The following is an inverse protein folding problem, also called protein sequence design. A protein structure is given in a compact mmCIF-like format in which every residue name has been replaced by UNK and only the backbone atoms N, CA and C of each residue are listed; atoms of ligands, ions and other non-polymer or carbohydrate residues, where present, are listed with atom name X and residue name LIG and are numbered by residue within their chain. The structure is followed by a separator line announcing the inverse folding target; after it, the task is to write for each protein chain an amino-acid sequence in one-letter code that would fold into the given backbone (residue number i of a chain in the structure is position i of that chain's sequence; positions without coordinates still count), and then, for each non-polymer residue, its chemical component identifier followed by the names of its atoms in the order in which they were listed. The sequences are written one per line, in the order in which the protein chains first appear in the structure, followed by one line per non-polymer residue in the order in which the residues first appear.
data_IF_937538198165
#
_entry.id   IF_937538198165
#
_cell.length_a   1.000
_cell.length_b   1.000
_cell.length_c   1.000
_cell.angle_alpha   90.00
_cell.angle_beta   90.00
_cell.angle_gamma   90.00
#
_symmetry.space_group_name_H-M   'P 1'
#
loop_
_entity.id
_entity.type
_entity.pdbx_description
1 polymer ?
#
# COMPACT_ATOMS: atom_id res chain seq x y z
N UNK A 1 35.18 -3.11 2.65
CA UNK A 1 35.01 -4.37 2.85
C UNK A 1 33.17 -4.13 2.38
N UNK A 2 33.07 -4.91 1.07
CA UNK A 2 32.08 -5.34 0.68
C UNK A 2 30.81 -5.29 1.77
N UNK A 3 29.85 -4.48 1.42
CA UNK A 3 28.28 -5.06 1.87
C UNK A 3 27.40 -6.45 1.37
N UNK A 4 27.23 -6.89 2.28
CA UNK A 4 26.21 -8.21 1.14
C UNK A 4 25.16 -7.22 0.77
N UNK A 5 25.06 -8.12 -0.43
CA UNK A 5 23.43 -7.99 -1.47
C UNK A 5 22.30 -7.92 -0.14
N UNK A 6 21.41 -7.17 0.03
CA UNK A 6 20.31 -6.62 0.60
C UNK A 6 19.08 -6.93 0.42
N UNK A 7 18.10 -7.93 0.03
CA UNK A 7 16.78 -7.81 -0.52
C UNK A 7 15.44 -7.73 0.36
N UNK A 8 14.81 -6.67 0.28
CA UNK A 8 13.57 -6.55 1.21
C UNK A 8 12.57 -6.65 0.15
N UNK A 9 10.88 -6.96 0.61
CA UNK A 9 9.81 -6.53 0.02
C UNK A 9 8.77 -6.14 1.25
N UNK A 10 7.70 -5.60 0.62
CA UNK A 10 6.21 -5.21 0.92
C UNK A 10 5.23 -5.30 0.77
N UNK A 11 4.41 -5.73 1.52
CA UNK A 11 2.91 -6.14 0.37
C UNK A 11 1.83 -4.88 0.28
N UNK A 12 1.15 -5.15 -0.97
CA UNK A 12 0.27 -4.39 -0.70
C UNK A 12 -1.02 -4.02 -0.10
N UNK A 13 -2.37 -3.27 0.15
CA UNK A 13 -2.81 -3.10 0.82
C UNK A 13 -4.41 -3.01 0.17
N UNK A 14 -5.45 -3.33 1.18
CA UNK A 14 -6.80 -3.25 1.17
C UNK A 14 -7.71 -2.75 2.25
N UNK A 15 -8.00 -1.91 2.35
CA UNK A 15 -8.88 -1.06 3.24
C UNK A 15 -10.56 -1.66 3.42
N UNK A 16 -10.55 -2.20 3.88
CA UNK A 16 -11.77 -3.13 3.81
C UNK A 16 -13.10 -2.58 4.47
N UNK A 17 -12.66 -1.87 5.53
CA UNK A 17 -13.68 -1.06 6.15
C UNK A 17 -13.10 -0.08 7.22
N UNK A 18 -13.28 0.95 6.82
CA UNK A 18 -13.54 1.96 8.14
C UNK A 18 -12.33 3.45 6.96
N UNK A 19 -13.17 3.34 5.48
CA UNK A 19 -12.74 4.65 4.80
C UNK A 19 -12.45 5.61 5.01
N UNK A 20 -13.91 6.65 5.21
CA UNK A 20 -13.16 7.94 5.19
C UNK A 20 -13.16 8.31 6.85
N UNK A 21 -13.12 7.46 7.82
CA UNK A 21 -13.32 7.39 9.22
C UNK A 21 -11.67 7.51 9.76
N UNK A 22 -10.99 6.53 8.79
CA UNK A 22 -9.69 6.27 9.14
C UNK A 22 -8.64 7.86 8.84
N UNK A 23 -9.24 8.93 8.31
CA UNK A 23 -9.08 9.94 8.51
C UNK A 23 -8.85 10.73 9.76
N UNK A 24 -9.96 10.40 10.68
CA UNK A 24 -10.15 10.92 12.04
C UNK A 24 -9.22 10.00 13.32
N UNK A 25 -8.84 10.43 14.05
CA UNK A 25 -8.11 9.62 15.19
C UNK A 25 -8.99 8.73 16.00
N UNK A 26 -10.04 9.31 16.01
CA UNK A 26 -10.62 8.96 16.99
C UNK A 26 -11.56 7.04 16.48
N UNK A 27 -11.50 7.05 15.34
CA UNK A 27 -11.69 6.15 14.54
C UNK A 27 -10.78 4.93 14.05
N UNK A 28 -11.52 4.03 13.79
CA UNK A 28 -10.38 2.23 13.30
C UNK A 28 -10.77 1.95 11.76
N UNK A 29 -9.33 1.93 10.89
CA UNK A 29 -9.92 1.23 9.74
C UNK A 29 -9.38 -0.04 9.94
N UNK A 30 -10.51 -1.58 9.77
CA UNK A 30 -9.61 -2.45 8.81
C UNK A 30 -9.18 -2.75 7.79
N UNK A 31 -7.47 -3.31 7.87
CA UNK A 31 -6.88 -3.24 6.74
C UNK A 31 -6.10 -4.65 6.71
N UNK A 32 -6.40 -5.27 5.55
CA UNK A 32 -5.68 -6.35 4.74
C UNK A 32 -4.24 -6.05 3.99
N UNK A 33 -3.28 -6.88 4.64
CA UNK A 33 -1.98 -6.68 3.65
C UNK A 33 -2.72 -7.57 2.18
N UNK A 34 -1.70 -7.55 1.10
CA UNK A 34 -2.01 -8.48 0.00
C UNK A 34 -0.75 -9.10 -0.54
N UNK A 35 -0.67 -10.06 -0.96
CA UNK A 35 0.48 -11.10 -1.41
C UNK A 35 1.21 -10.68 -2.56
N UNK A 36 0.67 -9.32 -3.09
CA UNK A 36 1.74 -9.00 -4.20
C UNK A 36 2.19 -7.71 -3.39
N UNK A 37 3.51 -8.02 -3.98
CA UNK A 37 4.74 -7.30 -3.37
C UNK A 37 5.75 -6.37 -4.04
N UNK A 38 5.91 -5.19 -3.43
CA UNK A 38 6.98 -4.34 -4.26
C UNK A 38 8.11 -4.88 -3.80
N UNK A 39 9.51 -5.56 -4.55
CA UNK A 39 10.79 -5.81 -4.02
C UNK A 39 11.59 -4.92 -4.38
N UNK A 40 13.17 -4.57 -3.47
CA UNK A 40 13.83 -3.46 -3.23
C UNK A 40 15.01 -4.62 -3.18
N UNK A 41 16.09 -4.38 -4.27
CA UNK A 41 17.33 -5.53 -4.14
C UNK A 41 18.35 -4.40 -4.12
N UNK A 42 19.25 -4.38 -3.14
CA UNK A 42 20.51 -3.05 -2.93
C UNK A 42 22.00 -4.29 -2.88
N UNK A 43 22.91 -3.74 -3.87
CA UNK A 43 23.80 -4.08 -3.90
C UNK A 43 24.59 -2.91 -4.08
N UNK A 44 26.38 -3.20 -3.41
CA UNK A 44 27.37 -1.40 -3.88
C UNK A 44 28.29 -2.39 -4.80
N UNK A 45 27.99 -0.71 -5.47
CA UNK A 45 28.57 -0.79 -7.04
C UNK A 45 30.35 -1.36 -6.62
N UNK A 46 30.67 -2.00 -7.00
CA UNK A 46 32.28 -2.60 -7.40
C UNK A 46 32.76 -1.33 -8.43
N UNK A 47 33.70 -0.37 -8.23
CA UNK A 47 34.78 0.60 -9.00
C UNK A 47 36.03 -0.30 -9.35
N UNK A 48 36.66 0.19 -10.24
CA UNK A 48 37.49 -0.52 -10.95
C UNK A 48 38.96 0.41 -9.62
N UNK A 49 40.30 -0.15 -9.99
CA UNK A 49 40.89 0.65 -9.18
C UNK A 49 41.57 1.96 -10.34
N UNK A 50 40.94 3.56 -9.45
CA UNK A 50 41.40 4.76 -9.84
C UNK A 50 40.08 5.18 -10.66
N UNK A 51 39.04 4.54 -10.21
CA UNK A 51 37.95 5.52 -10.57
C UNK A 51 37.00 5.48 -9.61
N UNK A 52 36.51 6.97 -8.95
CA UNK A 52 35.78 7.29 -8.01
C UNK A 52 34.48 7.09 -8.07
N UNK A 53 33.05 6.71 -7.98
CA UNK A 53 31.84 6.66 -8.09
C UNK A 53 31.39 7.09 -6.66
N UNK A 54 30.39 8.21 -7.22
CA UNK A 54 30.08 8.67 -6.05
C UNK A 54 28.32 9.05 -6.50
N UNK A 55 27.98 7.66 -7.25
CA UNK A 55 26.16 7.82 -7.07
C UNK A 55 25.51 6.55 -6.74
N UNK A 56 24.17 6.52 -6.91
CA UNK A 56 23.72 5.68 -6.45
C UNK A 56 22.60 5.56 -7.35
N UNK A 57 22.51 3.87 -8.09
CA UNK A 57 21.85 3.80 -9.61
C UNK A 57 20.68 3.40 -8.81
N UNK A 58 18.91 3.65 -9.27
CA UNK A 58 18.15 2.99 -8.77
C UNK A 58 17.11 2.91 -10.20
N UNK A 59 16.92 1.68 -10.43
CA UNK A 59 16.91 1.00 -11.52
C UNK A 59 15.24 0.14 -11.14
N UNK A 60 14.32 0.16 -12.46
CA UNK A 60 13.12 -0.70 -12.48
C UNK A 60 12.78 -1.59 -13.82
N UNK A 61 13.73 -2.75 -13.90
CA UNK A 61 13.97 -3.20 -15.31
C UNK A 61 13.38 -3.78 -15.86
N UNK A 62 11.38 -3.62 -15.19
CA UNK A 62 10.15 -4.31 -15.80
C UNK A 62 9.47 -2.65 -16.61
N UNK A 63 10.02 -2.06 -16.59
CA UNK A 63 9.68 -0.31 -17.19
C UNK A 63 10.66 0.04 -17.98
N UNK A 64 10.33 0.57 -19.54
CA UNK A 64 11.50 1.12 -20.43
C UNK A 64 11.72 2.66 -20.01
N UNK A 65 13.16 2.75 -19.92
CA UNK A 65 13.78 4.27 -19.39
C UNK A 65 13.76 4.16 -17.89
N UNK A 66 13.46 3.42 -17.24
CA UNK A 66 13.09 3.47 -15.49
C UNK A 66 14.82 3.25 -14.63
N UNK A 67 15.39 4.07 -14.95
CA UNK A 67 16.83 4.42 -14.59
C UNK A 67 17.15 5.41 -14.00
N UNK A 68 16.87 6.07 -12.36
CA UNK A 68 17.57 7.34 -11.59
C UNK A 68 19.06 7.25 -11.36
N UNK A 69 19.73 7.97 -12.07
CA UNK A 69 21.12 8.55 -11.47
C UNK A 69 20.88 9.26 -10.51
N UNK A 70 21.76 9.05 -9.00
CA UNK A 70 21.68 9.88 -7.65
C UNK A 70 22.83 10.40 -7.32
N UNK A 71 23.47 11.52 -7.58
CA UNK A 71 24.90 12.06 -6.50
C UNK A 71 23.87 12.42 -5.37
N UNK A 72 24.35 11.90 -4.29
CA UNK A 72 24.32 12.88 -2.65
C UNK A 72 25.50 13.64 -2.08
N UNK A 73 25.18 14.14 -1.13
CA UNK A 73 26.15 15.04 -0.31
C UNK A 73 25.85 15.00 1.29
N UNK A 74 26.68 14.67 1.91
CA UNK A 74 26.17 15.48 3.63
C UNK A 74 25.79 16.56 3.28
N UNK A 75 25.43 17.40 3.93
CA UNK A 75 24.62 18.88 4.04
C UNK A 75 25.03 19.05 5.57
N UNK A 76 25.74 21.07 5.62
CA UNK A 76 26.13 21.45 6.74
C UNK A 76 25.14 21.43 8.05
N UNK A 77 25.39 21.16 9.07
CA UNK A 77 24.79 21.92 10.64
C UNK A 77 23.69 20.48 10.87
N UNK A 78 24.07 19.25 10.38
CA UNK A 78 23.11 18.13 10.26
C UNK A 78 21.98 18.37 9.71
N UNK A 79 22.05 18.97 8.62
CA UNK A 79 20.65 19.06 7.36
C UNK A 79 20.47 17.54 6.82
N UNK A 80 21.15 16.84 7.33
CA UNK A 80 20.90 15.11 6.06
C UNK A 80 21.48 15.21 5.00
N UNK A 81 21.11 13.88 4.54
CA UNK A 81 21.56 13.97 3.28
C UNK A 81 20.99 14.45 2.06
N UNK A 82 21.37 15.05 1.50
CA UNK A 82 20.97 15.67 -0.31
C UNK A 82 20.93 14.88 -1.30
N UNK A 83 19.70 14.65 -1.93
CA UNK A 83 20.34 13.58 -3.15
C UNK A 83 20.06 14.51 -4.58
N UNK A 84 20.90 13.94 -5.19
CA UNK A 84 20.65 15.46 -6.27
C UNK A 84 20.18 14.56 -7.89
N UNK A 85 19.39 14.35 -8.71
CA UNK A 85 19.33 13.23 -10.04
C UNK A 85 19.92 13.78 -11.25
N UNK A 86 21.24 13.08 -11.18
CA UNK A 86 22.13 13.56 -11.64
C UNK A 86 21.35 13.10 -13.79
N UNK A 87 21.56 13.91 -14.75
CA UNK A 87 21.46 13.67 -15.96
C UNK A 87 22.07 12.87 -16.23
N UNK A 88 21.37 12.01 -16.95
CA UNK A 88 22.25 10.69 -18.04
C UNK A 88 22.36 11.37 -19.48
N UNK A 89 23.16 9.72 -20.09
CA UNK A 89 23.05 10.04 -21.80
C UNK A 89 22.29 9.98 -22.60
N UNK A 90 20.82 9.24 -21.79
CA UNK A 90 19.95 9.15 -22.62
C UNK A 90 19.17 10.79 -23.30
N UNK A 91 19.09 10.99 -24.45
CA UNK A 91 17.72 12.35 -24.67
C UNK A 91 16.49 11.92 -24.60
N UNK A 92 16.29 11.24 -23.64
CA UNK A 92 14.71 11.26 -23.29
C UNK A 92 15.12 12.22 -22.15
N UNK A 93 13.85 13.16 -21.50
CA UNK A 93 13.67 14.03 -20.54
C UNK A 93 13.23 12.47 -19.42
N UNK A 94 14.10 11.89 -18.38
CA UNK A 94 14.13 11.14 -17.28
C UNK A 94 13.23 11.95 -16.55
N UNK A 95 11.48 11.15 -16.74
CA UNK A 95 10.44 11.88 -15.56
C UNK A 95 11.17 11.93 -14.33
N UNK A 96 11.24 12.78 -13.01
CA UNK A 96 11.85 12.95 -11.97
C UNK A 96 10.64 11.35 -10.97
N UNK A 97 11.26 10.92 -10.22
CA UNK A 97 10.42 9.94 -9.20
C UNK A 97 10.94 10.37 -8.00
N UNK A 98 9.84 11.42 -7.62
CA UNK A 98 9.46 12.05 -6.28
C UNK A 98 9.67 10.94 -5.33
N UNK A 99 9.12 10.02 -5.12
CA UNK A 99 8.75 8.87 -4.38
C UNK A 99 10.40 7.73 -3.70
N UNK A 100 11.45 7.74 -5.00
CA UNK A 100 12.23 7.40 -5.21
C UNK A 100 13.34 7.92 -4.32
N UNK A 101 13.46 9.60 -4.94
CA UNK A 101 14.19 10.43 -4.71
C UNK A 101 14.48 10.63 -3.12
N UNK A 102 12.66 10.97 -2.55
CA UNK A 102 12.51 10.83 -0.76
C UNK A 102 13.18 10.06 -0.35
N UNK A 103 12.44 8.85 -0.73
CA UNK A 103 13.02 7.75 0.36
C UNK A 103 14.17 7.34 0.27
N UNK A 104 15.19 7.96 -0.58
CA UNK A 104 16.84 7.26 -0.57
C UNK A 104 17.37 8.74 0.48
N UNK A 105 16.57 9.74 0.44
CA UNK A 105 17.35 10.44 0.50
C UNK A 105 16.89 10.39 2.39
N UNK A 106 15.66 10.74 3.07
CA UNK A 106 15.33 10.07 4.44
C UNK A 106 16.16 8.64 4.54
N UNK A 107 16.29 7.52 3.68
CA UNK A 107 16.72 6.68 4.71
C UNK A 107 18.48 6.42 4.74
N UNK A 108 19.06 7.59 3.70
CA UNK A 108 20.31 7.87 3.59
C UNK A 108 20.74 8.46 4.82
N UNK A 109 19.91 9.18 4.82
CA UNK A 109 20.18 10.57 6.46
C UNK A 109 19.76 9.97 7.54
N UNK A 110 18.60 8.58 7.94
CA UNK A 110 18.72 8.06 9.07
C UNK A 110 20.02 7.12 9.13
N UNK A 111 20.11 6.38 7.80
CA UNK A 111 21.49 5.28 8.52
C UNK A 111 22.64 6.25 8.50
N UNK A 112 23.25 7.01 8.08
CA UNK A 112 23.67 8.36 8.63
C UNK A 112 24.27 8.93 10.02
N UNK A 113 22.67 9.13 10.14
CA UNK A 113 22.18 9.18 11.75
C UNK A 113 22.51 8.19 13.11
N UNK A 114 22.16 7.01 12.73
CA UNK A 114 22.28 5.79 13.07
C UNK A 114 23.78 5.56 13.62
N UNK A 115 24.69 5.23 12.00
CA UNK A 115 25.86 4.91 12.27
C UNK A 115 26.49 5.86 10.98
N UNK A 116 27.65 6.52 11.44
CA UNK A 116 28.50 7.70 10.53
C UNK A 116 29.13 6.82 9.81
N UNK A 117 29.02 5.70 8.73
CA UNK A 117 30.04 4.97 7.80
C UNK A 117 29.70 5.91 6.41
N UNK A 118 30.84 5.73 6.33
CA UNK A 118 30.72 6.12 4.44
C UNK A 118 29.43 5.60 3.72
N UNK A 119 28.91 6.44 2.86
CA UNK A 119 27.70 6.15 1.81
C UNK A 119 28.52 5.80 0.62
N UNK A 120 28.97 4.49 0.46
CA UNK A 120 29.66 4.08 -1.16
C UNK A 120 28.58 3.88 -1.92
N UNK A 121 28.82 4.08 -3.34
CA UNK A 121 28.13 4.01 -4.52
C UNK A 121 27.07 2.47 -4.01
N UNK A 122 25.77 2.82 -4.82
CA UNK A 122 25.44 1.30 -5.11
C UNK A 122 24.43 1.41 -6.44
N UNK A 123 23.91 -0.09 -6.18
CA UNK A 123 22.99 -0.39 -7.42
C UNK A 123 21.63 -0.38 -6.55
N UNK A 124 20.23 -0.45 -6.98
CA UNK A 124 19.34 -0.70 -6.30
C UNK A 124 18.60 -0.91 -7.22
N UNK A 125 17.70 -1.82 -7.22
CA UNK A 125 16.92 -2.79 -8.06
C UNK A 125 15.15 -2.67 -7.93
N UNK A 126 14.25 -2.13 -8.15
CA UNK A 126 12.76 -2.50 -7.53
C UNK A 126 12.43 -3.21 -8.60
N UNK A 127 11.62 -4.41 -8.03
CA UNK A 127 10.77 -5.01 -8.28
C UNK A 127 9.49 -5.21 -8.39
N UNK A 128 8.28 -5.38 -8.77
CA UNK A 128 7.26 -5.43 -8.66
C UNK A 128 5.96 -6.73 -9.22
N UNK A 129 5.43 -7.58 -8.42
CA UNK A 129 4.81 -8.29 -8.63
C UNK A 129 3.51 -7.80 -9.96
N UNK A 130 3.09 -9.37 -10.74
CA UNK A 130 2.25 -8.19 -12.29
C UNK A 130 1.28 -7.90 -11.98
N UNK A 131 0.77 -7.97 -10.45
CA UNK A 131 -0.73 -7.61 -10.07
C UNK A 131 -1.11 -5.84 -9.63
N UNK A 132 0.38 -5.45 -9.30
CA UNK A 132 0.56 -3.81 -9.12
C UNK A 132 -0.34 -3.11 -10.19
N UNK A 133 0.26 -3.84 -11.76
CA UNK A 133 -0.14 -3.06 -13.02
C UNK A 133 -1.37 -3.85 -13.72
N UNK A 134 -2.25 -3.27 -14.06
CA UNK A 134 -3.31 -3.76 -15.52
C UNK A 134 -2.12 -4.15 -16.86
N UNK A 135 -3.09 -5.47 -17.27
CA UNK A 135 -2.65 -6.28 -18.66
C UNK A 135 -3.19 -5.20 -19.94
N UNK A 136 -2.76 -4.52 -20.39
CA UNK A 136 -4.00 -3.90 -21.68
C UNK A 136 -3.44 -4.83 -23.16
N UNK A 137 -2.20 -5.33 -23.13
CA UNK A 137 -1.50 -5.52 -24.35
C UNK A 137 -0.83 -7.17 -24.09
N UNK A 138 -1.02 -7.86 -23.27
CA UNK A 138 -0.42 -9.55 -23.87
C UNK A 138 -1.67 -9.92 -23.57
N UNK A 139 -1.35 -10.90 -24.39
CA UNK A 139 -2.74 -12.21 -25.01
C UNK A 139 -1.85 -13.55 -23.99
N UNK A 140 -2.53 -13.60 -23.00
CA UNK A 140 -2.41 -14.45 -22.34
C UNK A 140 -2.09 -16.17 -22.99
N UNK A 141 -2.07 -16.07 -24.07
CA UNK A 141 -1.82 -17.71 -24.87
C UNK A 141 -0.09 -17.46 -24.66
N UNK A 142 0.03 -18.94 -23.81
CA UNK A 142 1.34 -19.56 -23.54
C UNK A 142 2.45 -18.94 -22.59
N UNK A 143 1.81 -18.77 -21.41
CA UNK A 143 2.99 -19.07 -20.60
C UNK A 143 1.84 -19.23 -19.24
N UNK A 144 2.53 -20.63 -18.71
CA UNK A 144 2.12 -21.29 -17.42
C UNK A 144 1.34 -19.90 -16.92
N UNK A 145 0.44 -19.55 -15.72
CA UNK A 145 0.52 -18.62 -14.76
C UNK A 145 1.49 -18.70 -14.01
N UNK A 146 1.78 -20.02 -13.10
CA UNK A 146 2.85 -20.08 -12.39
C UNK A 146 4.53 -20.13 -12.47
N UNK A 147 4.33 -19.11 -13.91
CA UNK A 147 6.28 -19.03 -13.38
C UNK A 147 6.68 -18.11 -13.58
N UNK A 148 5.83 -16.85 -13.70
CA UNK A 148 6.77 -16.03 -13.57
C UNK A 148 6.09 -14.23 -12.93
N UNK A 149 6.25 -14.48 -11.53
CA UNK A 149 6.00 -13.39 -10.33
C UNK A 149 6.27 -11.99 -11.15
N UNK A 150 7.33 -12.03 -12.18
CA UNK A 150 7.92 -10.34 -12.44
C UNK A 150 7.71 -10.58 -14.04
N UNK A 151 6.97 -9.35 -14.38
CA UNK A 151 6.58 -9.00 -16.05
C UNK A 151 7.42 -7.92 -16.57
N UNK A 152 8.04 -7.91 -18.11
CA UNK A 152 8.42 -7.11 -18.52
C UNK A 152 7.35 -6.40 -19.40
N UNK A 153 7.27 -5.39 -18.15
CA UNK A 153 6.23 -4.39 -19.21
C UNK A 153 6.00 -3.94 -20.58
N UNK A 154 7.00 -3.47 -21.07
CA UNK A 154 7.93 -3.42 -22.10
C UNK A 154 6.93 -1.73 -22.76
N UNK A 155 7.00 -0.87 -21.14
CA UNK A 155 6.54 0.49 -21.70
C UNK A 155 7.28 1.43 -20.74
N UNK A 156 6.92 2.54 -20.65
CA UNK A 156 7.41 3.33 -19.69
C UNK A 156 6.19 3.73 -18.36
N UNK A 157 7.29 3.75 -17.07
CA UNK A 157 6.50 3.63 -16.13
C UNK A 157 5.18 4.77 -16.14
N UNK A 158 5.25 5.32 -16.26
CA UNK A 158 3.76 6.88 -16.73
C UNK A 158 2.82 6.10 -17.44
N UNK A 159 3.52 5.09 -17.85
CA UNK A 159 1.54 4.98 -18.96
C UNK A 159 1.81 3.59 -18.50
N UNK A 160 2.49 2.57 -17.47
CA UNK A 160 2.02 1.63 -16.37
C UNK A 160 0.04 2.05 -15.79
N UNK A 161 -0.99 1.39 -15.87
CA UNK A 161 -2.27 1.11 -15.22
C UNK A 161 -1.79 1.26 -14.00
N UNK A 162 -2.19 1.51 -12.44
CA UNK A 162 -1.96 1.15 -11.27
C UNK A 162 -3.01 0.18 -10.88
N UNK A 163 -3.05 -1.23 -10.44
CA UNK A 163 -4.30 -1.02 -9.61
C UNK A 163 -4.92 -1.11 -8.76
N UNK A 164 -4.21 0.19 -7.91
CA UNK A 164 -4.91 0.95 -6.36
C UNK A 164 -4.26 -0.28 -5.24
N UNK A 165 -3.43 -1.64 -5.42
CA UNK A 165 -3.29 -1.84 -4.61
C UNK A 165 -2.00 -1.31 -3.21
N UNK A 166 -1.98 0.15 -3.27
CA UNK A 166 -0.95 1.29 -2.55
C UNK A 166 0.55 0.98 -2.87
N UNK A 167 0.71 1.00 -3.98
CA UNK A 167 1.89 0.59 -4.93
C UNK A 167 3.31 1.49 -4.13
N UNK A 168 2.70 2.96 -3.97
CA UNK A 168 3.70 4.09 -3.67
C UNK A 168 3.98 3.87 -2.40
N UNK A 169 3.02 3.07 -1.06
CA UNK A 169 3.59 2.89 0.19
C UNK A 169 4.13 1.43 0.26
N UNK A 170 3.96 0.28 -0.29
CA UNK A 170 4.80 -0.87 -0.20
C UNK A 170 5.93 -0.48 -0.78
N UNK A 171 6.18 0.75 -2.34
CA UNK A 171 7.50 1.06 -2.69
C UNK A 171 8.49 1.88 -1.69
N UNK A 172 8.18 2.37 -0.80
CA UNK A 172 8.87 3.63 0.12
C UNK A 172 9.26 2.81 1.45
N UNK A 173 8.43 1.76 1.92
CA UNK A 173 8.67 0.99 3.21
C UNK A 173 9.37 0.06 2.70
N UNK A 174 9.41 -0.65 1.58
CA UNK A 174 10.40 -1.80 1.18
C UNK A 174 11.68 -0.82 0.69
N UNK A 175 11.79 0.33 0.21
CA UNK A 175 13.22 0.69 0.16
C UNK A 175 13.41 1.76 0.90
N UNK A 176 13.09 2.36 1.77
CA UNK A 176 13.71 2.77 3.23
C UNK A 176 14.40 1.84 4.13
N UNK A 177 13.56 0.41 3.61
CA UNK A 177 13.88 -0.63 4.83
C UNK A 177 15.14 -1.24 4.21
N UNK A 178 15.32 -1.59 2.70
CA UNK A 178 16.85 -2.21 2.21
C UNK A 178 17.45 -1.30 2.05
N UNK A 179 17.44 0.24 1.97
CA UNK A 179 18.57 0.83 2.02
C UNK A 179 19.30 1.12 3.66
N UNK A 180 18.14 1.49 4.81
CA UNK A 180 18.52 1.86 5.96
C UNK A 180 19.63 0.61 6.24
N UNK A 181 19.15 -0.83 5.82
CA UNK A 181 19.77 -2.32 6.03
C UNK A 181 20.96 -2.45 5.29
N UNK A 182 21.21 -1.89 4.27
CA UNK A 182 22.82 -1.44 3.48
C UNK A 182 23.35 -0.63 4.30
N UNK A 183 22.90 0.36 4.70
CA UNK A 183 24.06 1.36 4.91
C UNK A 183 24.13 1.41 6.72
N UNK A 184 23.12 1.07 7.52
CA UNK A 184 23.21 1.11 9.00
C UNK A 184 23.80 -0.29 9.29
N UNK A 185 24.26 -0.78 10.56
CA UNK A 185 24.31 -1.84 11.06
C UNK A 185 23.36 -2.95 10.79
N UNK A 186 23.39 -4.02 11.11
CA UNK A 186 22.31 -5.22 10.90
C UNK A 186 21.42 -4.94 12.18
N UNK A 187 21.83 -4.89 13.16
CA UNK A 187 21.02 -4.95 14.23
C UNK A 187 20.22 -3.99 14.35
N UNK A 188 20.17 -3.04 13.74
CA UNK A 188 18.99 -1.76 13.71
C UNK A 188 17.73 -2.34 12.56
N UNK A 189 17.85 -3.28 11.63
CA UNK A 189 17.09 -3.80 10.55
C UNK A 189 16.70 -5.15 11.06
N UNK A 190 16.26 -5.74 12.11
CA UNK A 190 15.08 -7.07 11.88
C UNK A 190 14.01 -6.89 11.94
N UNK A 191 13.52 -7.21 10.66
CA UNK A 191 11.84 -6.80 10.19
C UNK A 191 10.98 -8.13 10.74
N UNK A 192 11.98 -9.01 11.98
CA UNK A 192 11.00 -9.62 12.84
C UNK A 192 10.63 -8.95 13.66
N UNK A 193 11.28 -8.81 14.45
CA UNK A 193 11.22 -7.69 16.12
C UNK A 193 10.20 -6.40 15.60
N UNK A 194 9.22 -6.79 16.33
CA UNK A 194 8.21 -5.57 16.21
C UNK A 194 8.64 -3.93 16.89
N UNK A 195 9.79 -3.90 17.74
CA UNK A 195 10.32 -2.36 18.06
C UNK A 195 10.79 -1.69 16.81
N UNK A 196 11.74 -2.58 16.28
CA UNK A 196 12.41 -2.37 14.88
C UNK A 196 11.13 -2.09 13.23
N UNK A 197 10.31 -3.07 13.26
CA UNK A 197 9.14 -2.61 12.49
C UNK A 197 8.83 -1.34 12.84
N UNK A 198 8.61 -0.59 14.41
CA UNK A 198 7.89 0.57 14.13
C UNK A 198 9.04 1.25 13.91
N UNK A 199 10.05 1.45 13.74
CA UNK A 199 11.32 2.43 13.42
C UNK A 199 11.25 2.46 12.00
N UNK A 200 10.90 1.07 11.55
CA UNK A 200 11.10 1.11 9.89
C UNK A 200 9.71 1.87 9.12
N UNK A 201 8.89 1.61 9.98
CA UNK A 201 7.19 2.47 9.87
C UNK A 201 7.76 3.59 9.56
N UNK A 202 7.63 3.77 10.80
CA UNK A 202 7.96 5.60 11.23
C UNK A 202 8.53 6.29 10.14
N UNK A 203 9.57 5.60 9.91
CA UNK A 203 10.29 6.01 8.70
C UNK A 203 10.14 6.32 7.11
N UNK A 204 9.62 5.60 6.92
CA UNK A 204 8.57 5.13 5.55
C UNK A 204 7.25 6.11 5.44
N UNK A 205 6.81 6.25 6.35
CA UNK A 205 5.61 7.10 6.80
C UNK A 205 6.31 8.35 6.84
N UNK A 206 7.17 9.04 7.44
CA UNK A 206 7.47 10.16 7.16
C UNK A 206 8.05 10.72 5.63
N UNK A 207 8.95 9.39 4.98
CA UNK A 207 9.25 9.65 4.10
C UNK A 207 8.07 9.91 2.68
N UNK A 208 7.30 8.68 3.06
CA UNK A 208 5.96 9.08 1.96
C UNK A 208 5.23 10.43 2.33
N UNK A 209 5.13 10.78 3.64
CA UNK A 209 4.38 12.24 3.85
C UNK A 209 4.69 13.21 2.84
N UNK A 210 6.52 13.36 2.68
CA UNK A 210 7.29 14.05 2.37
C UNK A 210 7.20 14.28 0.69
N UNK A 211 7.21 12.79 0.51
CA UNK A 211 6.85 11.96 -1.27
C UNK A 211 5.69 12.65 -1.19
N UNK A 212 4.67 12.61 -0.60
CA UNK A 212 3.09 12.72 -1.24
C UNK A 212 3.08 14.33 -1.03
N UNK A 213 3.57 15.19 -0.25
CA UNK A 213 3.39 16.41 -0.30
C UNK A 213 2.30 16.90 1.18
N UNK A 214 1.65 15.76 1.77
CA UNK A 214 0.74 15.80 2.80
C UNK A 214 1.20 15.16 3.36
N UNK A 215 0.62 15.00 4.74
CA UNK A 215 -0.09 13.58 5.84
C UNK A 215 -1.45 13.38 5.39
N UNK A 216 -0.81 11.80 5.09
CA UNK A 216 -2.05 10.84 4.52
C UNK A 216 -2.35 10.48 5.69
N UNK A 217 -3.43 9.09 6.06
CA UNK A 217 -3.90 8.21 6.45
C UNK A 217 -3.00 7.97 7.54
N UNK A 218 -1.82 7.21 6.62
CA UNK A 218 -0.89 6.09 6.58
C UNK A 218 -1.02 5.07 6.95
N UNK A 219 -2.51 4.54 6.65
CA UNK A 219 -3.00 2.62 6.99
C UNK A 219 -1.99 1.95 5.72
N UNK A 220 -1.68 2.56 4.86
CA UNK A 220 -1.11 2.01 3.71
C UNK A 220 0.22 1.76 3.97
N UNK A 221 0.96 2.69 4.95
CA UNK A 221 2.06 2.54 4.87
C UNK A 221 2.15 1.29 6.43
N UNK A 222 1.31 1.41 7.36
CA UNK A 222 0.82 0.60 8.17
C UNK A 222 0.69 -1.05 7.98
N UNK A 223 0.24 -0.81 6.88
CA UNK A 223 -0.14 -2.15 5.77
C UNK A 223 1.17 -2.63 5.36
N UNK A 224 1.53 -1.92 4.45
CA UNK A 224 3.36 -2.18 3.92
C UNK A 224 4.03 -2.99 5.26
N UNK A 225 3.89 -1.74 6.22
CA UNK A 225 5.14 -2.40 7.14
C UNK A 225 4.56 -3.76 8.26
N UNK A 226 3.53 -3.60 8.60
CA UNK A 226 3.09 -4.43 9.45
C UNK A 226 2.10 -5.87 8.81
N UNK A 227 1.93 -5.78 7.71
CA UNK A 227 0.58 -7.05 7.24
C UNK A 227 -0.92 -6.44 7.54
N UNK A 228 -1.62 -7.13 7.04
CA UNK A 228 -2.64 -7.05 7.92
C UNK A 228 -3.41 -6.60 9.13
N UNK A 229 -4.02 -5.71 9.59
CA UNK A 229 -4.39 -4.83 11.21
C UNK A 229 -5.60 -4.14 10.89
N UNK A 230 -6.21 -4.06 12.42
CA UNK A 230 -6.73 -3.05 12.63
C UNK A 230 -5.69 -1.39 12.89
N UNK A 231 -6.05 -0.63 12.09
CA UNK A 231 -5.37 1.00 11.90
C UNK A 231 -5.61 2.00 12.85
N UNK A 232 -5.22 2.51 13.53
CA UNK A 232 -5.61 4.06 14.07
C UNK A 232 -4.46 5.30 13.64
N UNK A 233 -5.38 6.00 12.71
CA UNK A 233 -4.07 6.40 12.13
C UNK A 233 -3.11 7.49 13.46
N UNK A 234 -1.92 7.90 13.30
CA UNK A 234 -1.28 9.01 13.85
C UNK A 234 -1.81 10.27 13.93
N UNK A 235 -0.99 11.25 14.93
CA UNK A 235 -1.45 12.89 15.08
C UNK A 235 -0.39 13.64 13.88
N UNK A 236 -1.48 13.97 12.81
CA UNK A 236 -0.07 14.66 12.44
C UNK A 236 0.96 15.79 13.06
N UNK A 237 0.48 16.20 13.95
CA UNK A 237 1.74 16.76 14.44
C UNK A 237 3.03 16.52 15.23
N UNK A 238 2.95 14.93 14.88
CA UNK A 238 4.18 14.05 14.99
C UNK A 238 5.39 14.95 13.76
N UNK A 239 4.52 15.00 12.69
CA UNK A 239 5.69 14.94 11.72
C UNK A 239 5.58 16.82 11.60
N UNK A 240 4.85 17.62 12.45
CA UNK A 240 5.20 18.95 12.17
C UNK A 240 6.61 19.67 12.61
N UNK A 241 6.86 20.28 11.87
CA UNK A 241 8.35 20.68 12.18
C UNK A 241 9.22 19.77 11.77
N UNK A 242 9.32 18.74 11.25
CA UNK A 242 10.24 17.94 10.89
C UNK A 242 11.26 19.05 9.91
N UNK A 243 10.88 19.67 8.65
CA UNK A 243 11.21 20.34 8.13
C UNK A 243 11.93 19.73 7.13
N UNK A 244 12.23 20.26 5.89
CA UNK A 244 12.89 19.43 4.58
C UNK A 244 14.72 18.66 5.07
N UNK A 245 14.82 18.41 3.94
CA UNK A 245 16.58 17.74 3.82
C UNK A 245 17.21 19.08 3.47
N UNK A 246 18.26 19.08 4.05
CA UNK A 246 19.29 20.26 3.75
C UNK A 246 18.52 21.31 5.16
N UNK A 247 17.84 21.42 5.37
CA UNK A 247 17.23 22.20 6.42
C UNK A 247 18.35 22.18 7.78
N UNK A 248 19.03 22.71 8.82
CA UNK A 248 19.58 23.11 10.35
C UNK A 248 19.08 22.09 10.99
N UNK A 249 19.96 20.98 11.22
CA UNK A 249 19.50 19.71 12.61
C UNK A 249 18.82 18.84 12.20
N UNK A 250 17.68 18.70 10.30
CA UNK A 250 17.15 17.72 9.71
C UNK A 250 17.45 16.22 10.37
N UNK A 251 18.58 15.89 9.93
CA UNK A 251 19.12 14.59 10.86
C UNK A 251 18.76 14.20 11.82
N UNK A 252 18.52 15.28 12.99
CA UNK A 252 18.79 14.84 14.14
C UNK A 252 17.01 14.94 14.54
N UNK A 253 16.64 15.45 13.56
CA UNK A 253 14.89 15.48 13.99
C UNK A 253 14.12 14.08 13.59
N UNK A 254 14.54 13.57 12.32
CA UNK A 254 14.55 12.56 11.43
C UNK A 254 14.57 11.24 12.44
N UNK A 255 15.83 11.42 13.02
CA UNK A 255 16.48 10.27 13.83
C UNK A 255 15.55 10.17 15.25
N UNK A 256 15.50 11.55 15.70
CA UNK A 256 14.29 11.18 17.37
C UNK A 256 12.92 11.07 16.44
N UNK A 257 12.36 11.47 15.39
CA UNK A 257 10.90 10.68 14.98
C UNK A 257 10.69 9.56 15.00
N UNK A 258 12.01 8.83 14.38
CA UNK A 258 12.12 7.20 13.46
C UNK A 258 12.17 6.69 14.73
N UNK A 259 13.02 6.75 15.72
CA UNK A 259 13.07 6.41 17.04
C UNK A 259 12.39 6.52 18.27
N UNK A 260 11.39 7.60 18.10
CA UNK A 260 10.42 7.59 19.22
C UNK A 260 10.97 8.47 20.47
N UNK A 261 12.10 9.30 20.45
CA UNK A 261 12.96 9.58 21.53
C UNK A 261 12.44 11.02 21.87
N UNK A 262 11.59 11.69 21.24
CA UNK A 262 10.92 12.70 21.70
C UNK A 262 9.65 12.49 22.64
N UNK A 263 9.41 13.01 23.69
CA UNK A 263 8.57 12.84 24.92
C UNK A 263 7.04 13.24 24.37
N UNK A 264 7.56 14.70 23.60
CA UNK A 264 6.40 15.69 23.15
C UNK A 264 5.72 15.13 21.77
N UNK A 265 6.28 14.79 21.47
CA UNK A 265 6.00 14.09 20.01
C UNK A 265 6.33 12.43 19.08
N UNK A 266 5.68 11.65 20.84
CA UNK A 266 5.33 10.17 20.24
C UNK A 266 4.37 9.65 19.64
N UNK A 267 5.16 8.78 18.68
CA UNK A 267 4.03 8.18 17.48
C UNK A 267 2.67 7.72 18.54
N UNK A 268 1.71 8.00 17.80
CA UNK A 268 -0.03 7.55 18.76
C UNK A 268 -0.68 6.55 18.13
N UNK A 269 0.28 6.34 17.10
CA UNK A 269 -0.53 5.26 15.80
C UNK A 269 -0.85 3.89 16.86
N UNK A 270 -1.74 3.19 16.23
CA UNK A 270 -2.02 1.76 16.63
C UNK A 270 -2.52 1.08 15.74
N UNK A 271 -1.37 0.17 15.60
CA UNK A 271 -1.66 -1.21 14.74
C UNK A 271 -1.77 -2.61 15.31
N UNK A 272 -3.48 -2.88 15.54
CA UNK A 272 -3.42 -4.30 16.69
C UNK A 272 -3.61 -5.16 15.47
N UNK A 273 -2.71 -6.21 15.89
CA UNK A 273 -2.51 -7.20 14.98
C UNK A 273 -3.35 -8.46 15.49
N UNK A 274 -3.91 -8.29 16.77
CA UNK A 274 -4.56 -9.60 17.89
C UNK A 274 -5.92 -9.87 17.20
N UNK A 275 -6.47 -9.18 17.09
CA UNK A 275 -8.09 -8.95 17.10
C UNK A 275 -8.77 -9.07 15.20
N UNK A 276 -8.09 -8.70 14.02
CA UNK A 276 -8.60 -8.54 13.29
C UNK A 276 -8.08 -9.07 11.59
N UNK A 277 -6.40 -9.11 11.71
CA UNK A 277 -5.66 -9.07 10.77
C UNK A 277 -6.06 -10.33 9.76
N UNK A 278 -6.02 -11.61 10.40
CA UNK A 278 -6.26 -12.97 9.41
C UNK A 278 -7.80 -12.87 9.28
N UNK A 279 -7.94 -12.81 7.60
CA UNK A 279 -9.52 -13.51 6.87
C UNK A 279 -9.10 -15.44 7.88
N UNK A 280 -10.83 -15.79 7.54
CA UNK A 280 -10.40 -17.14 8.57
C UNK A 280 -10.00 -17.87 7.74
N UNK A 281 -10.00 -19.22 8.40
CA UNK A 281 -9.59 -20.17 7.62
C UNK A 281 -10.95 -21.22 6.76
N UNK A 282 -10.57 -21.04 5.24
CA UNK A 282 -12.18 -21.55 4.63
C UNK A 282 -12.31 -20.11 3.60
N UNK A 283 -12.48 -18.92 4.18
CA UNK A 283 -12.20 -18.06 3.96
C UNK A 283 -11.03 -17.24 2.58
N UNK A 284 -11.23 -16.73 1.66
CA UNK A 284 -10.65 -15.77 0.80
C UNK A 284 -11.41 -14.50 0.65
N UNK A 285 -9.98 -13.28 0.66
CA UNK A 285 -10.41 -12.13 0.41
C UNK A 285 -10.49 -11.98 -0.96
N UNK A 286 -11.02 -11.63 -2.42
CA UNK A 286 -10.63 -11.27 -3.67
C UNK A 286 -10.62 -9.88 -3.99
N UNK A 287 -9.62 -9.30 -5.17
CA UNK A 287 -10.57 -7.91 -5.43
C UNK A 287 -10.86 -8.13 -6.76
N UNK A 288 -11.53 -7.54 -7.22
CA UNK A 288 -12.54 -6.73 -8.36
C UNK A 288 -11.75 -5.72 -9.09
N UNK A 289 -10.91 -5.49 -10.17
CA UNK A 289 -10.64 -4.51 -10.58
C UNK A 289 -12.18 -3.93 -11.49
N UNK A 290 -12.25 -2.63 -11.08
CA UNK A 290 -13.61 -1.74 -12.16
C UNK A 290 -13.38 -0.55 -12.67
N UNK A 291 -13.06 -1.20 -14.36
CA UNK A 291 -12.49 -0.48 -15.08
C UNK A 291 -12.96 1.07 -15.73
N UNK A 292 -13.05 1.89 -14.54
CA UNK A 292 -14.43 3.13 -14.31
C UNK A 292 -13.23 4.15 -13.82
N UNK A 293 -12.67 4.59 -13.62
CA UNK A 293 -11.39 5.83 -13.36
C UNK A 293 -11.68 6.60 -12.58
N UNK A 294 -11.62 6.82 -11.22
CA UNK A 294 -12.16 7.62 -10.03
C UNK A 294 -11.02 8.64 -9.93
N UNK A 295 -11.85 9.88 -9.46
CA UNK A 295 -10.69 11.03 -8.70
C UNK A 295 -11.06 11.03 -6.98
N UNK A 296 -10.73 9.53 -6.07
CA UNK A 296 -10.63 10.05 -5.00
C UNK A 296 -10.11 10.73 -4.42
N UNK A 297 -9.54 12.07 -4.52
CA UNK A 297 -9.08 13.14 -4.24
C UNK A 297 -10.08 14.19 -3.55
N UNK A 298 -10.88 14.01 -5.20
CA UNK A 298 -12.33 15.22 -5.18
C UNK A 298 -13.20 14.53 -4.05
N UNK A 299 -13.56 13.34 -3.96
CA UNK A 299 -14.92 12.97 -2.66
C UNK A 299 -14.08 12.93 -1.17
N UNK A 300 -12.42 12.80 -1.09
CA UNK A 300 -12.47 12.86 0.17
C UNK A 300 -12.65 14.16 0.64
N UNK A 301 -12.21 15.30 -0.41
CA UNK A 301 -12.71 16.55 0.44
C UNK A 301 -14.27 17.16 0.58
N UNK A 302 -15.48 16.46 -0.42
CA UNK A 302 -16.22 16.40 0.01
C UNK A 302 -17.13 15.78 0.74
N UNK A 303 -16.17 14.78 1.12
CA UNK A 303 -17.26 14.16 2.74
C UNK A 303 -16.83 14.72 3.58
N UNK A 304 -15.96 15.05 3.80
CA UNK A 304 -15.29 15.73 4.69
C UNK A 304 -15.62 17.37 4.75
N UNK A 305 -15.73 17.82 4.07
CA UNK A 305 -16.63 19.19 3.70
C UNK A 305 -18.49 18.80 4.26
N UNK A 306 -19.05 18.01 3.53
CA UNK A 306 -20.22 18.02 4.42
C UNK A 306 -20.31 17.49 5.82
N UNK A 307 -19.13 16.41 6.20
CA UNK A 307 -19.38 16.00 8.10
C UNK A 307 -19.19 17.46 8.65
N UNK A 308 -18.15 18.46 7.90
CA UNK A 308 -17.84 19.48 8.60
C UNK A 308 -19.27 20.54 8.89
N UNK A 309 -20.29 20.27 7.53
CA UNK A 309 -21.12 21.43 7.48
C UNK A 309 -22.29 20.95 8.28
N UNK A 310 -22.70 19.68 8.38
CA UNK A 310 -23.36 18.70 8.75
C UNK A 310 -23.21 18.26 10.09
N UNK A 311 -23.44 18.55 11.19
CA UNK A 311 -21.91 17.58 12.20
C UNK A 311 -23.44 16.83 13.28
N UNK A 312 -24.57 17.49 13.19
CA UNK A 312 -26.01 16.44 13.71
C UNK A 312 -26.65 15.46 12.67
N UNK A 313 -26.12 15.31 11.42
CA UNK A 313 -26.61 14.00 10.60
C UNK A 313 -25.18 13.39 10.66
N UNK A 314 -23.80 14.06 10.40
CA UNK A 314 -22.85 13.20 9.88
C UNK A 314 -22.21 12.35 10.99
N UNK A 315 -22.02 12.97 12.53
CA UNK A 315 -21.02 12.08 13.61
C UNK A 315 -22.36 11.02 13.98
N UNK A 316 -23.56 11.41 14.25
CA UNK A 316 -24.05 9.53 14.33
C UNK A 316 -24.09 8.57 13.80
N UNK A 317 -24.21 9.07 11.92
CA UNK A 317 -23.63 8.22 11.13
C UNK A 317 -22.05 7.69 11.01
N UNK A 318 -21.17 8.48 11.30
CA UNK A 318 -19.74 8.01 11.61
C UNK A 318 -19.84 6.96 12.55
N UNK A 319 -20.27 6.93 13.80
CA UNK A 319 -20.13 6.29 14.84
C UNK A 319 -21.09 5.13 15.08
N UNK A 320 -22.37 4.94 14.15
CA UNK A 320 -23.03 4.12 13.61
C UNK A 320 -22.02 3.22 12.80
N UNK A 321 -21.15 3.32 11.60
CA UNK A 321 -20.37 3.27 10.87
C UNK A 321 -18.83 2.59 11.70
N UNK A 322 -18.29 3.08 12.36
CA UNK A 322 -17.35 2.90 13.65
C UNK A 322 -17.63 1.40 13.89
N UNK A 323 -18.77 1.45 14.98
CA UNK A 323 -19.35 0.16 15.32
C UNK A 323 -19.99 -1.25 14.48
N UNK A 324 -19.96 -0.74 13.28
CA UNK A 324 -20.40 -1.50 12.23
C UNK A 324 -18.68 -2.12 11.77
N UNK A 325 -17.97 -1.47 11.60
CA UNK A 325 -16.51 -1.62 11.06
C UNK A 325 -15.60 -2.53 12.52
N UNK A 326 -16.06 -2.34 13.83
CA UNK A 326 -15.51 -3.00 14.83
C UNK A 326 -16.39 -4.34 14.57
N UNK A 327 -17.94 -4.91 14.55
CA UNK A 327 -18.44 -5.60 14.66
C UNK A 327 -17.71 -6.45 13.24
N UNK A 328 -17.56 -6.00 12.15
CA UNK A 328 -16.89 -6.87 11.19
C UNK A 328 -15.49 -7.16 11.83
N UNK A 329 -14.93 -6.66 12.32
CA UNK A 329 -13.41 -7.12 12.76
C UNK A 329 -14.02 -8.34 13.76
N UNK A 330 -14.62 -8.07 14.86
CA UNK A 330 -14.99 -9.38 15.51
C UNK A 330 -15.66 -10.47 15.13
N UNK A 331 -16.97 -10.36 14.06
CA UNK A 331 -17.00 -11.07 13.42
C UNK A 331 -16.08 -12.13 12.69
N UNK A 332 -15.15 -11.85 12.18
CA UNK A 332 -14.35 -12.15 11.26
C UNK A 332 -13.33 -12.90 12.25
N UNK A 333 -12.93 -12.17 13.38
CA UNK A 333 -11.95 -12.76 14.96
C UNK A 333 -12.71 -14.01 14.74
N UNK A 334 -13.94 -14.00 15.47
CA UNK A 334 -14.76 -15.55 15.86
C UNK A 334 -14.78 -16.37 14.81
N UNK A 335 -14.82 -16.30 13.40
CA UNK A 335 -14.43 -17.75 12.13
C UNK A 335 -12.82 -17.99 12.33
N UNK A 336 -11.86 -17.10 12.93
CA UNK A 336 -10.77 -17.84 13.30
C UNK A 336 -10.83 -18.76 14.27
N UNK A 337 -11.72 -19.03 15.18
CA UNK A 337 -11.44 -19.83 16.17
C UNK A 337 -12.25 -21.57 15.84
N UNK A 338 -12.78 -21.05 14.76
CA UNK A 338 -13.63 -22.70 13.81
C UNK A 338 -12.96 -22.97 13.33
N UNK A 339 -12.72 -24.35 13.76
CA UNK A 339 -11.50 -25.43 12.49
C UNK A 339 -12.29 -25.55 11.33
N UNK A 340 -13.57 -25.70 10.93
CA UNK A 340 -14.16 -26.11 9.82
C UNK A 340 -15.46 -24.55 9.97
N UNK A 341 -15.88 -24.09 8.91
CA UNK A 341 -17.21 -22.92 8.98
C UNK A 341 -17.97 -23.84 7.67
N UNK A 342 -19.07 -23.80 7.87
CA UNK A 342 -20.50 -24.20 7.05
C UNK A 342 -20.72 -23.09 6.67
N UNK A 343 -21.66 -22.97 5.68
CA UNK A 343 -21.98 -21.54 4.77
C UNK A 343 -23.23 -20.85 5.76
N UNK A 344 -23.91 -21.61 6.96
CA UNK A 344 -24.67 -20.93 8.03
C UNK A 344 -23.97 -20.12 9.15
N UNK A 345 -22.69 -20.49 8.91
CA UNK A 345 -21.68 -19.81 10.04
C UNK A 345 -21.30 -18.56 9.40
N UNK A 346 -21.28 -18.09 8.30
CA UNK A 346 -21.12 -16.79 7.87
C UNK A 346 -22.28 -15.73 7.91
N UNK A 347 -23.99 -16.09 8.36
CA UNK A 347 -24.74 -15.36 8.44
C UNK A 347 -24.47 -14.27 9.11
N UNK A 348 -24.03 -14.36 10.18
CA UNK A 348 -23.61 -12.77 10.98
C UNK A 348 -22.50 -12.03 10.33
N UNK A 349 -20.95 -12.85 9.71
CA UNK A 349 -21.00 -11.94 8.75
C UNK A 349 -21.40 -11.11 7.23
N UNK A 350 -22.20 -12.15 6.96
CA UNK A 350 -23.06 -11.25 5.79
C UNK A 350 -23.68 -10.36 6.28
N UNK A 351 -24.63 -10.16 7.72
CA UNK A 351 -25.20 -9.44 8.16
C UNK A 351 -24.88 -7.95 8.62
N UNK A 352 -23.60 -7.89 8.83
CA UNK A 352 -22.64 -6.99 9.08
C UNK A 352 -22.30 -6.54 8.29
N UNK A 353 -21.57 -6.85 6.65
CA UNK A 353 -21.36 -6.89 5.69
C UNK A 353 -22.49 -5.73 4.90
N UNK A 354 -23.77 -6.16 5.17
CA UNK A 354 -24.82 -5.41 4.66
C UNK A 354 -25.11 -4.20 5.50
N UNK A 355 -25.24 -4.37 6.55
CA UNK A 355 -25.29 -3.35 7.75
C UNK A 355 -24.40 -2.07 7.33
N UNK A 356 -23.26 -2.29 7.06
CA UNK A 356 -21.87 -1.25 6.88
C UNK A 356 -22.09 -1.12 5.66
N UNK A 357 -22.78 -1.42 4.45
CA UNK A 357 -23.02 -0.95 2.79
C UNK A 357 -24.12 -0.32 3.20
N UNK A 358 -25.43 -0.56 3.52
CA UNK A 358 -26.32 0.17 3.98
C UNK A 358 -26.40 1.74 4.86
N UNK A 359 -25.04 2.19 5.51
CA UNK A 359 -24.01 3.17 5.95
C UNK A 359 -24.04 3.96 4.90
N UNK A 360 -22.32 2.92 4.63
CA UNK A 360 -21.79 3.50 3.34
C UNK A 360 -23.07 4.24 2.08
N UNK A 361 -23.66 3.41 1.60
CA UNK A 361 -25.18 4.30 0.67
C UNK A 361 -25.96 5.51 1.09
N UNK A 362 -25.93 5.41 2.96
CA UNK A 362 -26.83 6.09 3.51
C UNK A 362 -25.81 8.05 3.26
N UNK A 363 -24.36 7.53 3.65
CA UNK A 363 -23.03 8.81 3.78
C UNK A 363 -23.08 9.22 2.52
N UNK A 364 -23.13 8.53 1.13
CA UNK A 364 -23.24 8.34 -0.11
C UNK A 364 -24.55 9.56 -0.53
N UNK A 365 -25.76 9.26 0.39
CA UNK A 365 -26.86 9.82 -0.13
C UNK A 365 -27.12 11.42 0.45
N UNK A 366 -26.87 11.32 1.45
CA UNK A 366 -26.35 12.83 2.38
C UNK A 366 -25.01 13.53 2.06
N UNK A 367 -23.89 12.93 1.89
CA UNK A 367 -23.22 13.49 0.98
C UNK A 367 -23.06 13.99 -0.07
N UNK A 368 -23.63 13.55 -0.79
CA UNK A 368 -23.82 13.65 -2.94
C UNK A 368 -22.75 13.09 -3.57
N UNK A 369 -22.12 12.03 -2.51
CA UNK A 369 -20.37 11.78 -2.98
C UNK A 369 -21.31 10.21 -3.18
N UNK A 370 -20.63 9.69 -4.04
CA UNK A 370 -20.72 8.44 -4.58
C UNK A 370 -19.74 6.98 -4.20
N UNK A 371 -19.91 7.18 -3.12
CA UNK A 371 -18.70 6.54 -2.12
C UNK A 371 -19.25 4.85 -2.60
N UNK A 372 -20.39 4.48 -2.42
CA UNK A 372 -20.79 3.16 -3.24
C UNK A 372 -22.28 3.66 -4.06
N UNK A 373 -21.25 3.36 -5.51
CA UNK A 373 -22.50 4.03 -6.37
C UNK A 373 -23.35 3.04 -7.20
N UNK A 374 -24.24 2.76 -7.51
CA UNK A 374 -25.46 2.10 -7.91
C UNK A 374 -24.91 0.81 -8.53
N UNK A 375 -23.91 1.13 -9.54
CA UNK A 375 -23.17 -0.07 -10.36
C UNK A 375 -22.29 -0.71 -9.98
N UNK A 376 -21.90 -0.42 -8.72
CA UNK A 376 -21.16 -1.56 -7.68
C UNK A 376 -21.62 -1.88 -6.60
N UNK A 377 -23.09 -1.24 -6.24
CA UNK A 377 -23.68 -2.11 -5.78
C UNK A 377 -24.30 -3.46 -6.59
N UNK A 378 -25.18 -3.22 -7.28
CA UNK A 378 -25.66 -4.23 -7.98
C UNK A 378 -24.40 -5.17 -8.58
N UNK A 379 -23.63 -4.92 -8.98
CA UNK A 379 -22.22 -5.83 -8.89
C UNK A 379 -22.00 -6.62 -7.48
N UNK A 380 -21.82 -6.25 -6.65
CA UNK A 380 -21.70 -6.98 -5.54
C UNK A 380 -22.79 -7.56 -4.57
N UNK A 381 -24.14 -7.10 -5.61
CA UNK A 381 -25.30 -7.74 -4.82
C UNK A 381 -25.28 -8.58 -5.49
N UNK A 382 -25.24 -9.12 -7.14
CA UNK A 382 -25.06 -9.97 -8.00
C UNK A 382 -24.09 -11.05 -7.91
N UNK A 383 -23.19 -10.59 -7.59
CA UNK A 383 -21.74 -11.67 -7.02
C UNK A 383 -22.33 -12.52 -5.72
N UNK A 384 -23.11 -11.35 -4.67
CA UNK A 384 -23.36 -11.94 -3.39
C UNK A 384 -24.48 -13.54 -3.75
N UNK A 385 -25.18 -13.69 -5.11
CA UNK A 385 -26.00 -14.36 -5.69
C UNK A 385 -25.41 -15.92 -5.64
N UNK A 386 -24.03 -15.64 -6.03
CA UNK A 386 -23.30 -16.85 -6.44
C UNK A 386 -22.91 -17.79 -5.42
N UNK A 387 -23.16 -19.08 -5.13
CA UNK A 387 -22.89 -19.66 -3.83
C UNK A 387 -21.33 -19.64 -3.72
N UNK A 388 -21.37 -19.45 -2.56
CA UNK A 388 -19.50 -19.42 -2.02
C UNK A 388 -19.63 -18.15 -1.40
N UNK A 389 -19.82 -17.21 -1.96
CA UNK A 389 -20.17 -15.47 -2.09
C UNK A 389 -20.78 -15.23 -0.40
N UNK A 390 -19.67 -15.05 0.02
CA UNK A 390 -20.35 -14.15 1.76
C UNK A 390 -20.90 -12.90 1.79
N UNK A 391 -19.70 -12.16 1.10
CA UNK A 391 -20.29 -10.74 1.10
C UNK A 391 -19.66 -10.50 0.31
N UNK A 392 -19.42 -8.71 -0.02
CA UNK A 392 -18.21 -7.55 -0.84
C UNK A 392 -18.62 -6.62 -0.28
N UNK A 393 -17.52 -5.45 -0.32
CA UNK A 393 -17.69 -4.09 0.28
C UNK A 393 -16.94 -3.62 -1.06
N UNK A 394 -17.08 -1.82 -1.05
CA UNK A 394 -16.26 -0.83 -1.92
C UNK A 394 -15.53 -0.58 -1.17
N UNK A 395 -14.28 -0.92 -1.46
CA UNK A 395 -12.82 -0.64 -0.51
C UNK A 395 -12.61 0.73 -0.73
N UNK A 396 -11.75 1.25 0.75
CA UNK A 396 -11.15 2.57 0.68
C UNK A 396 -11.84 3.72 0.34
N UNK A 397 -11.45 5.14 0.15
CA UNK A 397 -12.45 5.62 0.02
C UNK A 397 -13.79 5.60 -1.56
N UNK A 398 -13.95 4.09 -2.14
CA UNK A 398 -15.03 4.03 -2.56
C UNK A 398 -14.72 4.76 -4.10
N UNK A 399 -15.85 4.77 -4.55
CA UNK A 399 -16.23 5.59 -6.08
C UNK A 399 -16.27 4.11 -7.08
N UNK A 400 -15.40 4.20 -8.27
CA UNK A 400 -15.95 3.09 -9.49
C UNK A 400 -14.61 2.38 -9.63
N UNK A 401 -13.50 2.41 -8.17
CA UNK A 401 -12.05 1.50 -8.41
C UNK A 401 -12.51 0.25 -8.86
N UNK A 402 -12.44 -0.17 -7.60
CA UNK A 402 -12.65 -1.99 -7.29
C UNK A 402 -13.70 -2.02 -6.26
N UNK A 403 -14.21 -3.71 -6.42
CA UNK A 403 -14.53 -3.89 -5.16
C UNK A 403 -14.15 -5.40 -4.70
N UNK A 404 -14.53 -5.69 -3.15
CA UNK A 404 -13.77 -6.72 -2.52
C UNK A 404 -14.81 -7.29 -2.44
N UNK A 405 -14.43 -8.60 -2.39
CA UNK A 405 -15.56 -9.97 -2.01
C UNK A 405 -14.80 -10.67 -0.65
N UNK A 406 -16.04 -11.43 -0.04
CA UNK A 406 -15.04 -12.21 0.61
C UNK A 406 -15.90 -13.90 0.11
N UNK A 407 -15.23 -15.01 0.05
CA UNK A 407 -15.73 -15.90 -0.42
C UNK A 407 -15.11 -17.09 0.28
N UNK A 408 -16.24 -18.22 -0.28
CA UNK A 408 -15.28 -19.28 0.60
C UNK A 408 -13.88 -19.90 -0.07
N UNK A 409 -13.16 -20.08 0.68
CA UNK A 409 -11.24 -20.49 -0.53
C UNK A 409 -11.85 -21.99 -0.72
N UNK A 410 -12.46 -21.60 -1.81
CA UNK A 410 -12.70 -22.90 -2.99
C UNK A 410 -12.52 -23.31 -4.19
N UNK A 411 -11.33 -23.74 -5.22
CA UNK A 411 -11.40 -23.14 -6.43
C UNK A 411 -12.51 -23.29 -7.83
N UNK A 412 -13.63 -23.92 -6.94
CA UNK A 412 -15.09 -23.89 -7.71
C UNK A 412 -15.44 -22.38 -7.32
N UNK A 413 -15.41 -21.71 -6.38
CA UNK A 413 -16.39 -20.39 -6.11
C UNK A 413 -15.11 -19.71 -6.99
N UNK A 414 -13.96 -20.21 -7.04
CA UNK A 414 -12.98 -18.77 -8.05
C UNK A 414 -13.63 -18.28 -9.59
N UNK A 415 -13.43 -20.08 -9.48
CA UNK A 415 -13.88 -20.48 -11.20
C UNK A 415 -15.22 -19.47 -11.96
N UNK A 416 -16.22 -19.69 -10.80
CA UNK A 416 -18.09 -19.69 -11.37
C UNK A 416 -17.45 -18.33 -10.82
N UNK A 417 -16.84 -17.49 -10.06
CA UNK A 417 -17.03 -16.12 -10.29
C UNK A 417 -16.19 -15.74 -10.95
N UNK A 418 -15.23 -16.37 -11.72
CA UNK A 418 -14.33 -15.15 -13.04
C UNK A 418 -14.92 -15.60 -14.04
N UNK A 419 -15.47 -16.87 -14.47
CA UNK A 419 -17.06 -16.65 -15.90
C UNK A 419 -17.53 -15.54 -15.09
N UNK A 420 -18.48 -15.74 -14.22
CA UNK A 420 -19.79 -14.97 -13.78
C UNK A 420 -19.21 -12.96 -14.59
N UNK A 421 -18.02 -12.97 -13.42
CA UNK A 421 -17.53 -11.31 -13.86
C UNK A 421 -16.99 -11.32 -15.41
N UNK A 422 -16.49 -12.15 -16.48
CA UNK A 422 -15.94 -12.30 -17.91
C UNK A 422 -17.64 -11.92 -18.48
N UNK A 423 -18.96 -12.43 -18.03
CA UNK A 423 -19.92 -12.18 -19.20
C UNK A 423 -20.63 -11.13 -18.11
N UNK A 424 -20.16 -10.73 -16.99
CA UNK A 424 -21.15 -9.33 -16.83
C UNK A 424 -21.50 -8.11 -17.05
N UNK A 425 -22.42 -7.37 -17.84
CA UNK A 425 -22.64 -6.60 -18.19
C UNK A 425 -24.02 -5.43 -17.78
N UNK A 426 -23.48 -3.95 -17.24
CA UNK A 426 -24.23 -3.38 -17.29
C UNK A 426 -25.21 -2.90 -18.03
N UNK A 427 -27.19 -3.09 -17.93
CA UNK A 427 -27.84 -2.64 -19.30
C UNK A 427 -27.49 -0.64 -18.88
N UNK A 428 -27.42 0.22 -19.83
CA UNK A 428 -26.78 1.44 -19.97
C UNK A 428 -28.06 2.30 -20.18
N UNK A 429 -29.46 2.17 -19.16
CA UNK A 429 -30.19 3.10 -19.11
C UNK A 429 -30.78 3.40 -17.77
N UNK A 430 -30.16 3.31 -17.27
CA UNK A 430 -30.39 4.28 -15.48
C UNK A 430 -29.67 5.38 -15.21
N UNK A 431 -30.15 6.64 -15.49
CA UNK A 431 -29.60 7.82 -15.30
C UNK A 431 -28.90 8.20 -14.50
N UNK A 432 -27.76 8.73 -14.31
CA UNK A 432 -26.64 9.26 -13.24
C UNK A 432 -25.81 7.89 -12.57
N UNK A 433 -24.66 7.43 -13.22
CA UNK A 433 -23.33 7.40 -13.07
C UNK A 433 -22.73 6.51 -13.60
N UNK A 434 -22.02 6.74 -14.71
CA UNK A 434 -21.19 6.07 -15.13
C UNK A 434 -21.10 4.91 -15.40
N UNK A 435 -20.44 4.56 -16.78
CA UNK A 435 -20.39 2.98 -17.60
C UNK A 435 -19.47 2.08 -16.42
N UNK A 436 -20.30 0.97 -15.82
CA UNK A 436 -18.93 0.07 -15.49
C UNK A 436 -18.65 -0.78 -17.34
N UNK A 437 -16.79 -0.28 -16.86
CA UNK A 437 -16.50 -1.10 -17.71
C UNK A 437 -15.88 -2.72 -17.70
N UNK A 438 -14.81 -3.44 -17.88
CA UNK A 438 -14.86 -4.84 -18.15
C UNK A 438 -14.53 -5.21 -16.50
N UNK A 439 -14.91 -6.02 -15.71
CA UNK A 439 -14.86 -6.09 -14.47
C UNK A 439 -13.32 -7.47 -14.62
N UNK A 440 -12.09 -7.53 -13.26
CA UNK A 440 -11.58 -8.18 -13.34
C UNK A 440 -11.26 -9.09 -11.98
N UNK A 441 -11.02 -9.97 -11.74
CA UNK A 441 -10.71 -10.87 -11.02
C UNK A 441 -9.05 -10.74 -10.74
N UNK A 442 -8.37 -9.96 -9.60
CA UNK A 442 -7.40 -9.61 -9.32
C UNK A 442 -6.64 -10.93 -8.77
N UNK A 443 -5.82 -11.56 -9.35
CA UNK A 443 -4.94 -12.43 -8.56
C UNK A 443 -4.13 -12.89 -7.03
N UNK A 444 -4.61 -11.40 -6.48
CA UNK A 444 -4.20 -11.46 -5.01
C UNK A 444 -5.06 -12.13 -4.31
N UNK A 445 -4.53 -12.13 -2.69
CA UNK A 445 -5.06 -12.64 -1.62
C UNK A 445 -4.69 -12.08 -0.63
N UNK A 446 -5.21 -12.21 0.55
CA UNK A 446 -4.75 -11.98 2.30
C UNK A 446 -3.40 -11.69 2.30
N UNK A 447 -2.66 -10.88 2.95
CA UNK A 447 -1.57 -11.14 3.20
C UNK A 447 -0.87 -11.02 4.95
N UNK A 448 -0.74 -11.36 6.27
CA UNK A 448 -0.37 -11.18 7.24
C UNK A 448 1.00 -10.75 7.56
N UNK A 449 1.88 -11.01 6.46
CA UNK A 449 3.23 -10.74 6.47
C UNK A 449 3.20 -9.08 6.10
N UNK A 450 3.52 -8.19 7.00
CA UNK A 450 4.29 -7.04 6.18
C UNK A 450 5.53 -6.81 5.62
N UNK A 451 6.80 -6.08 6.10
CA UNK A 451 7.74 -6.36 5.22
C UNK A 451 8.59 -6.97 6.12
N UNK A 452 9.49 -8.19 4.69
CA UNK A 452 10.34 -8.64 5.14
C UNK A 452 11.63 -8.51 4.61
N UNK A 453 12.12 -9.92 5.07
CA UNK A 453 13.57 -10.11 3.94
C UNK A 453 13.50 -10.94 3.18
N UNK A 454 14.21 -10.79 1.45
CA UNK A 454 13.82 -12.16 1.01
C UNK A 454 15.38 -12.52 0.28
N UNK A 455 15.38 -13.75 -0.34
CA UNK A 455 16.41 -14.45 -0.50
C UNK A 455 16.87 -13.33 -2.37
N UNK A 456 17.56 -12.77 -2.72
CA UNK A 456 18.10 -12.15 -3.39
C UNK A 456 17.90 -13.08 -4.98
N UNK A 457 17.67 -14.16 -4.62
CA UNK A 457 18.93 -15.19 -5.84
C UNK A 457 17.16 -15.62 -6.50
N UNK A 458 16.28 -14.98 -5.99
CA UNK A 458 14.53 -14.75 -6.68
C UNK A 458 14.91 -13.84 -7.64
N UNK A 459 15.58 -12.96 -7.94
CA UNK A 459 16.03 -11.95 -8.51
C UNK A 459 16.81 -12.03 -10.27
N UNK A 460 17.09 -12.96 -10.08
CA UNK A 460 18.26 -13.88 -11.20
C UNK A 460 17.57 -13.30 -12.11
N UNK A 461 18.27 -13.05 -13.27
CA UNK A 461 17.71 -12.76 -14.41
C UNK A 461 16.97 -11.00 -14.39
N UNK A 462 16.74 -10.39 -13.61
CA UNK A 462 16.30 -9.00 -13.59
C UNK A 462 17.55 -8.06 -13.00
N UNK A 463 18.75 -8.76 -12.04
CA UNK A 463 20.01 -8.19 -11.62
C UNK A 463 20.84 -7.95 -13.03
N UNK A 464 20.88 -6.92 -13.87
CA UNK A 464 21.65 -7.13 -15.04
C UNK A 464 22.41 -5.66 -14.79
#
# INVERSE_FOLDING_TARGET
MDRPSIAFSAPGKVLLAGGYLVLDRDYTGLVFGLDARIHVHVQTLQTSPGLTLSEIIVKSPQFRDAEWRYGYRETEEYGGIEVTQLKGHSTSSQSRNRFVETALAYALTYASAVDYTRIGPASITILADKDYYSHSGYSENHIPSTLNRFLDFNIPLHQAHKTGLGSSAALVTAFTTAVVAHYAPLEVVDASSMQEKSRLHNLAQAAHCAAQGKIGSGFDVAAAAYGSCIYKRFSPSILEGLGDVGSKGFSTRLKSIVEDTDSSKKWDTIVDKKFAATVPKGLRLVMCDVDCGSETVGMVKQVLSWRKTKPEESVPLWETLQKGNEDLALELHKLTSKPACQPEDYEGLRAVILTIRSLIREMSTQSGVPVEPEVQTNLINACCRLPGVVGGVVPGAGGYDAVVLLIEDRSTVIDELHQFLEDYRIDVDQGHGGTIGKVRLLGVKQEDLGVQAEDWTIYDGWLK
#
